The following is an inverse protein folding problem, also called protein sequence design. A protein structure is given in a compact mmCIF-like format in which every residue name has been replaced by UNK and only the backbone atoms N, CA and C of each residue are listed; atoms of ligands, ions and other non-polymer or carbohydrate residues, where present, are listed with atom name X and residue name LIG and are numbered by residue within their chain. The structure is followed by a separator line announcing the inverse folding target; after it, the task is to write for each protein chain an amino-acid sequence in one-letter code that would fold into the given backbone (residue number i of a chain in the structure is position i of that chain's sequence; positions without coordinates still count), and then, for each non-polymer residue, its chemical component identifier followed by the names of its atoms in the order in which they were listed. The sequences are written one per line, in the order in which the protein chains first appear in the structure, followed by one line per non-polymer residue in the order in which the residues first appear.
data_IF_036104388430
#
_entry.id   IF_036104388430
#
_cell.length_a   1.000
_cell.length_b   1.000
_cell.length_c   1.000
_cell.angle_alpha   90.00
_cell.angle_beta   90.00
_cell.angle_gamma   90.00
#
_symmetry.space_group_name_H-M   'P 1'
#
loop_
_entity.id
_entity.type
_entity.pdbx_description
1 polymer ?
#
# COMPACT_ATOMS: atom_id res chain seq x y z
N UNK A 1 -19.04 -5.37 12.15
CA UNK A 1 -18.19 -5.32 11.23
C UNK A 1 -16.97 -5.78 11.57
N UNK A 2 -16.56 -6.96 10.55
CA UNK A 2 -15.26 -8.19 10.82
C UNK A 2 -13.46 -7.10 10.92
N UNK A 3 -13.56 -8.07 11.92
CA UNK A 3 -11.62 -7.84 12.41
C UNK A 3 -11.19 -8.34 11.14
N UNK A 4 -11.21 -9.02 10.26
CA UNK A 4 -10.76 -9.50 8.65
C UNK A 4 -9.83 -8.57 7.77
N UNK A 5 -8.72 -8.97 7.64
CA UNK A 5 -7.55 -7.44 7.12
C UNK A 5 -8.16 -7.76 5.29
N UNK A 6 -8.98 -6.79 4.93
CA UNK A 6 -9.35 -6.56 4.00
C UNK A 6 -8.69 -5.38 2.88
N UNK A 7 -8.47 -4.29 4.09
CA UNK A 7 -7.93 -2.94 3.70
C UNK A 7 -6.48 -3.05 2.69
N UNK A 8 -5.64 -4.69 2.53
CA UNK A 8 -4.52 -4.29 1.75
C UNK A 8 -4.82 -4.67 0.27
N UNK A 9 -6.06 -5.46 0.45
CA UNK A 9 -6.88 -5.67 -1.57
C UNK A 9 -7.16 -4.24 -1.98
N UNK A 10 -7.83 -3.45 -1.01
CA UNK A 10 -8.01 -2.05 -1.29
C UNK A 10 -7.28 -1.49 -1.81
N UNK A 11 -5.96 -1.03 -0.66
CA UNK A 11 -4.58 -0.36 -1.12
C UNK A 11 -4.36 -0.62 -2.34
N UNK A 12 -3.61 -2.09 -2.71
CA UNK A 12 -3.25 -2.63 -3.85
C UNK A 12 -4.06 -2.30 -5.23
N UNK A 13 -5.58 -2.07 -5.18
CA UNK A 13 -6.40 -2.03 -5.88
C UNK A 13 -6.25 -0.48 -6.31
N UNK A 14 -6.08 0.52 -5.40
CA UNK A 14 -6.01 2.00 -5.54
C UNK A 14 -5.18 2.29 -6.53
N UNK A 15 -4.00 2.44 -6.81
CA UNK A 15 -3.28 2.84 -7.99
C UNK A 15 -3.48 1.88 -9.20
N UNK A 16 -4.38 0.92 -9.28
CA UNK A 16 -4.78 0.66 -10.64
C UNK A 16 -5.50 1.10 -10.87
N UNK A 17 -6.58 1.30 -10.01
CA UNK A 17 -8.18 2.06 -10.47
C UNK A 17 -7.78 3.55 -10.80
N UNK A 18 -6.92 4.33 -9.90
CA UNK A 18 -6.90 5.24 -9.70
C UNK A 18 -6.15 5.83 -11.81
N UNK A 19 -5.17 4.90 -11.90
CA UNK A 19 -4.96 5.01 -13.19
C UNK A 19 -6.11 5.07 -14.18
N UNK A 20 -6.77 4.00 -14.27
CA UNK A 20 -7.90 3.86 -14.90
C UNK A 20 -8.96 4.98 -15.22
N UNK A 21 -9.34 5.94 -13.85
CA UNK A 21 -9.87 6.75 -13.60
C UNK A 21 -9.70 7.77 -14.73
N UNK A 22 -8.20 8.09 -14.65
CA UNK A 22 -7.57 9.92 -14.65
C UNK A 22 -7.23 9.10 -16.24
N UNK A 23 -7.49 7.89 -17.03
CA UNK A 23 -7.80 7.72 -18.49
C UNK A 23 -8.86 7.23 -19.18
N UNK A 24 -9.82 7.06 -18.49
CA UNK A 24 -10.87 6.43 -18.79
C UNK A 24 -11.13 6.84 -20.65
N UNK A 25 -10.83 8.07 -20.88
CA UNK A 25 -11.20 8.53 -21.82
C UNK A 25 -10.02 7.97 -23.25
N UNK A 26 -8.76 7.54 -22.69
CA UNK A 26 -7.82 6.98 -23.82
C UNK A 26 -7.54 5.20 -23.69
N UNK A 27 -8.07 4.59 -22.81
CA UNK A 27 -8.19 3.37 -22.65
C UNK A 27 -9.39 2.46 -22.07
N UNK A 28 -9.26 1.50 -22.85
CA UNK A 28 -10.51 0.62 -22.70
C UNK A 28 -10.09 0.28 -21.12
N UNK A 29 -12.06 0.20 -20.62
CA UNK A 29 -12.12 -0.51 -19.08
C UNK A 29 -11.38 -2.17 -19.42
N UNK A 30 -11.11 -2.88 -20.14
CA UNK A 30 -10.77 -3.95 -20.65
C UNK A 30 -9.22 -4.37 -19.63
N UNK A 31 -8.24 -2.92 -20.15
CA UNK A 31 -7.15 -3.06 -20.09
C UNK A 31 -6.37 -3.31 -17.92
N UNK A 32 -7.40 -2.77 -17.22
CA UNK A 32 -7.52 -2.96 -16.05
C UNK A 32 -7.32 -4.38 -15.25
N UNK A 33 -7.75 -5.43 -15.89
CA UNK A 33 -8.52 -6.44 -15.53
C UNK A 33 -6.95 -7.30 -15.32
N UNK A 34 -5.96 -7.54 -16.32
CA UNK A 34 -5.00 -7.90 -15.78
C UNK A 34 -4.07 -7.45 -14.82
N UNK A 35 -3.85 -6.22 -14.74
CA UNK A 35 -3.99 -5.46 -13.39
C UNK A 35 -4.16 -5.31 -12.39
N UNK A 36 -5.69 -5.60 -12.14
CA UNK A 36 -6.37 -6.05 -11.17
C UNK A 36 -6.07 -7.14 -10.60
N UNK A 37 -6.15 -8.07 -11.59
CA UNK A 37 -5.72 -9.74 -11.06
C UNK A 37 -4.89 -9.82 -10.50
N UNK A 38 -3.23 -9.57 -10.93
CA UNK A 38 -2.15 -9.57 -10.42
C UNK A 38 -1.78 -9.08 -9.30
N UNK A 39 -2.17 -7.73 -9.03
CA UNK A 39 -2.34 -6.92 -7.62
C UNK A 39 -3.28 -7.53 -6.38
N UNK A 40 -4.51 -8.43 -7.09
CA UNK A 40 -5.14 -9.17 -5.76
C UNK A 40 -4.35 -10.50 -5.47
N UNK A 41 -3.99 -11.43 -6.54
CA UNK A 41 -3.00 -12.22 -6.42
C UNK A 41 -1.87 -12.20 -5.72
N UNK A 42 -0.88 -11.13 -6.02
CA UNK A 42 0.09 -10.50 -5.12
C UNK A 42 -0.35 -10.36 -3.84
N UNK A 43 -0.93 -9.44 -3.91
CA UNK A 43 -2.13 -9.26 -1.78
C UNK A 43 -2.51 -10.47 -1.62
N UNK A 44 -2.98 -11.54 -2.26
CA UNK A 44 -3.51 -12.45 -1.23
C UNK A 44 -1.69 -13.47 -0.93
N UNK A 45 -0.94 -13.56 -1.93
CA UNK A 45 0.18 -14.23 -2.10
C UNK A 45 1.41 -13.56 -0.39
N UNK A 46 1.17 -12.21 -0.53
CA UNK A 46 1.89 -11.27 0.70
C UNK A 46 1.55 -11.63 2.26
N UNK A 47 -0.40 -11.66 2.13
CA UNK A 47 -0.61 -11.79 3.17
C UNK A 47 -0.81 -12.80 3.82
N UNK A 48 -1.15 -14.22 3.32
CA UNK A 48 -0.45 -15.34 3.24
C UNK A 48 0.67 -16.19 3.83
N UNK A 49 1.45 -15.23 3.08
CA UNK A 49 3.06 -15.56 3.64
C UNK A 49 3.24 -14.59 4.93
N UNK A 50 2.78 -14.02 5.11
CA UNK A 50 3.20 -12.92 6.19
C UNK A 50 1.85 -13.48 7.57
N UNK A 51 1.26 -13.87 7.20
CA UNK A 51 -0.01 -14.72 7.90
C UNK A 51 0.54 -16.09 8.83
N UNK A 52 1.57 -16.61 7.58
CA UNK A 52 2.46 -17.86 8.31
C UNK A 52 3.47 -17.60 9.09
N UNK A 53 4.60 -16.22 8.93
CA UNK A 53 5.18 -15.53 9.52
C UNK A 53 4.84 -14.93 11.07
N UNK A 54 3.69 -14.41 11.08
CA UNK A 54 3.63 -13.48 11.82
C UNK A 54 2.46 -14.26 13.08
N UNK A 55 1.88 -15.65 12.33
CA UNK A 55 0.61 -16.54 13.25
C UNK A 55 -0.87 -15.94 13.19
N UNK A 56 -0.72 -14.17 12.82
CA UNK A 56 -2.11 -13.42 13.30
C UNK A 56 -2.12 -12.66 12.01
N UNK A 57 -3.92 -12.83 11.69
CA UNK A 57 -4.14 -12.35 10.27
C UNK A 57 -4.47 -10.71 10.87
N UNK A 58 -4.62 -9.94 12.14
CA UNK A 58 -4.76 -8.72 12.19
C UNK A 58 -3.21 -8.07 11.82
N UNK A 59 -1.97 -8.61 12.72
CA UNK A 59 -0.74 -8.69 12.03
C UNK A 59 -0.42 -8.37 10.84
N UNK A 60 -0.48 -9.33 10.07
CA UNK A 60 -0.17 -9.65 8.32
C UNK A 60 -1.37 -8.85 7.77
N UNK A 61 -2.38 -8.22 7.92
CA UNK A 61 -2.94 -7.22 7.41
C UNK A 61 -2.59 -6.10 7.31
N UNK A 62 -1.98 -5.85 8.15
CA UNK A 62 -1.83 -4.06 8.59
C UNK A 62 -0.03 -4.17 8.02
N UNK A 63 1.20 -5.24 8.05
CA UNK A 63 2.11 -5.31 7.63
C UNK A 63 2.14 -5.57 5.89
N UNK A 64 1.05 -6.30 5.49
CA UNK A 64 0.88 -5.95 3.83
C UNK A 64 0.35 -4.84 3.52
N UNK A 65 -0.71 -3.95 3.84
CA UNK A 65 -1.04 -2.59 3.76
C UNK A 65 0.31 -2.00 3.56
N UNK A 66 1.07 -1.85 5.06
CA UNK A 66 2.36 -0.72 4.77
C UNK A 66 3.31 -0.87 3.60
N UNK A 67 3.71 -2.37 3.58
CA UNK A 67 4.40 -2.64 1.97
C UNK A 67 3.76 -2.37 1.01
N UNK A 68 2.58 -2.48 1.12
CA UNK A 68 2.05 -2.46 -0.64
C UNK A 68 1.69 -0.86 -0.87
N UNK A 69 1.26 0.08 -0.03
CA UNK A 69 0.97 1.78 0.22
C UNK A 69 3.07 2.20 -0.06
N UNK A 70 4.06 1.17 0.79
CA UNK A 70 5.31 1.72 0.29
C UNK A 70 5.95 1.32 -0.75
N UNK A 71 5.64 0.22 -1.39
CA UNK A 71 6.07 -0.32 -2.92
C UNK A 71 4.90 0.28 -3.58
N UNK A 72 3.98 0.96 -3.99
CA UNK A 72 3.35 1.76 -4.77
C UNK A 72 3.60 3.13 -4.57
N UNK A 73 3.88 3.72 -3.73
CA UNK A 73 4.08 5.38 -3.54
C UNK A 73 5.88 5.72 -3.48
N UNK A 74 6.67 4.21 -3.71
CA UNK A 74 8.00 4.57 -3.95
C UNK A 74 8.10 5.35 -5.44
N UNK A 75 7.76 4.45 -6.35
CA UNK A 75 8.36 5.29 -8.01
C UNK A 75 7.68 6.82 -7.72
N UNK A 76 6.40 7.08 -7.53
CA UNK A 76 6.07 8.80 -7.66
C UNK A 76 6.84 9.55 -6.19
N UNK A 77 6.91 9.22 -5.25
CA UNK A 77 8.20 9.82 -4.46
C UNK A 77 9.33 9.71 -5.61
N UNK A 78 9.95 9.09 -5.78
CA UNK A 78 11.02 9.16 -6.32
C UNK A 78 11.28 9.97 -7.63
N UNK A 79 9.74 10.15 -8.40
CA UNK A 79 9.76 10.92 -9.26
C UNK A 79 9.62 12.51 -9.20
N UNK A 80 8.81 12.62 -7.86
CA UNK A 80 9.01 14.04 -7.31
C UNK A 80 10.28 14.31 -6.91
N UNK A 81 11.24 13.71 -6.50
CA UNK A 81 12.34 13.89 -5.59
C UNK A 81 13.89 14.26 -6.47
N UNK A 82 13.59 13.23 -7.48
CA UNK A 82 14.86 12.99 -8.44
C UNK A 82 15.48 13.84 -9.13
N UNK A 83 15.07 14.93 -9.00
CA UNK A 83 15.36 16.36 -10.15
C UNK A 83 16.00 17.60 -8.54
N UNK A 84 15.56 17.55 -7.25
CA UNK A 84 15.43 18.01 -6.37
C UNK A 84 17.02 17.92 -5.36
N UNK A 85 17.74 18.57 -5.34
CA UNK A 85 19.26 18.63 -4.90
C UNK A 85 18.82 20.07 -3.38
N UNK A 86 19.17 19.85 -2.38
CA UNK A 86 19.57 20.65 -0.94
C UNK A 86 20.75 20.54 -0.61
N UNK A 87 21.22 21.94 -0.60
CA UNK A 87 22.58 21.93 -0.27
C UNK A 87 23.93 21.39 -1.38
N UNK A 88 23.45 20.98 -2.42
CA UNK A 88 24.03 20.32 -3.26
C UNK A 88 24.31 18.71 -3.38
N UNK A 89 23.18 18.51 -2.42
CA UNK A 89 22.99 17.06 -2.57
C UNK A 89 21.38 15.94 -3.05
N UNK A 90 21.76 15.81 -3.97
CA UNK A 90 20.26 15.16 -4.76
C UNK A 90 19.45 14.22 -3.84
N UNK A 91 18.80 14.44 -2.97
CA UNK A 91 17.88 13.71 -2.49
C UNK A 91 17.04 12.64 -2.65
N UNK A 92 16.64 12.58 -4.01
CA UNK A 92 15.71 11.54 -4.89
C UNK A 92 16.52 10.75 -5.06
N UNK A 93 17.60 10.63 -4.70
CA UNK A 93 18.81 9.70 -5.51
C UNK A 93 18.43 8.17 -4.56
N UNK A 94 18.33 6.36 -5.33
CA UNK A 94 18.12 5.17 -5.00
C UNK A 94 18.36 5.15 -3.45
N UNK A 95 19.96 5.57 -3.56
CA UNK A 95 21.12 5.39 -2.21
C UNK A 95 20.25 6.38 -0.49
N UNK A 96 19.47 7.81 -0.65
CA UNK A 96 18.87 7.92 0.27
C UNK A 96 17.75 7.31 0.46
N UNK A 97 16.61 7.33 -0.29
CA UNK A 97 15.22 6.68 -0.50
C UNK A 97 14.79 5.76 0.11
N UNK A 98 15.64 3.96 -0.29
CA UNK A 98 16.02 3.02 -0.54
C UNK A 98 15.61 2.71 1.52
N UNK A 99 17.40 3.32 2.14
CA UNK A 99 17.29 3.58 3.54
C UNK A 99 16.02 3.66 4.58
N UNK A 100 15.54 4.81 4.38
CA UNK A 100 14.10 5.74 4.34
C UNK A 100 12.53 4.25 4.42
N UNK A 101 12.88 4.34 2.99
CA UNK A 101 11.60 2.91 2.92
C UNK A 101 11.68 1.77 3.75
N UNK A 102 13.08 1.15 3.92
CA UNK A 102 13.07 0.33 4.70
C UNK A 102 13.50 0.37 5.79
N UNK A 103 13.30 1.33 6.96
CA UNK A 103 13.22 2.63 8.10
C UNK A 103 11.76 2.56 8.03
N UNK A 104 10.89 2.60 7.09
CA UNK A 104 9.36 2.53 7.13
C UNK A 104 8.59 1.31 7.47
N UNK A 105 9.72 0.33 6.42
CA UNK A 105 8.75 -1.16 6.51
C UNK A 105 9.22 -1.48 7.88
N UNK A 106 10.50 -1.55 8.18
CA UNK A 106 10.94 -2.29 9.87
C UNK A 106 10.06 -1.41 11.03
N UNK A 107 10.08 -0.28 11.27
CA UNK A 107 9.33 0.38 11.87
C UNK A 107 7.59 -0.30 11.82
N UNK A 108 6.85 -0.47 10.71
CA UNK A 108 5.76 -0.85 10.36
C UNK A 108 5.45 -1.53 10.98
N UNK A 109 6.45 -3.09 11.10
CA UNK A 109 6.45 -4.07 11.14
C UNK A 109 6.82 -4.30 12.82
N UNK A 110 7.84 -3.21 12.83
CA UNK A 110 7.80 -3.53 14.69
C UNK A 110 6.75 -3.00 15.73
N UNK A 111 6.15 -1.69 15.29
CA UNK A 111 4.63 -1.37 15.85
C UNK A 111 3.87 -2.85 15.35
N UNK A 112 3.36 -3.53 14.41
CA UNK A 112 2.35 -3.95 14.27
C UNK A 112 2.43 -4.97 14.96
N UNK A 113 3.64 -6.11 15.10
CA UNK A 113 4.07 -6.56 16.23
C UNK A 113 3.79 -6.11 17.88
N UNK A 114 4.71 -4.91 18.14
CA UNK A 114 4.85 -4.91 19.48
C UNK A 114 3.43 -4.13 20.10
N UNK A 115 2.26 -3.38 19.68
CA UNK A 115 1.57 -2.36 19.85
C UNK A 115 -0.16 -2.74 19.29
N UNK A 116 -0.09 -3.50 18.03
CA UNK A 116 -1.39 -3.45 17.75
C UNK A 116 -2.55 -4.15 18.97
N UNK A 117 -1.63 -5.50 19.50
CA UNK A 117 -2.76 -5.94 20.50
C UNK A 117 -3.30 -4.77 21.13
N UNK A 118 -2.88 -3.46 21.44
CA UNK A 118 -3.75 -2.36 22.30
C UNK A 118 -4.70 -1.90 21.29
N UNK A 119 -5.09 -2.35 20.33
CA UNK A 119 -5.81 -1.41 19.17
C UNK A 119 -6.72 -2.18 18.35
N UNK A 120 -7.49 -3.10 19.10
CA UNK A 120 -8.42 -4.12 18.67
C UNK A 120 -9.16 -3.37 17.30
N UNK A 121 -9.30 -2.17 16.90
CA UNK A 121 -10.10 -1.65 16.12
C UNK A 121 -9.21 -1.15 14.70
N UNK A 122 -8.26 -1.02 14.96
CA UNK A 122 -7.38 -0.56 13.82
C UNK A 122 -7.16 -1.66 12.66
N UNK A 123 -7.71 -2.76 12.24
CA UNK A 123 -8.09 -3.24 10.98
C UNK A 123 -9.55 -2.88 10.35
N UNK A 124 -10.01 -2.83 11.40
CA UNK A 124 -11.46 -1.89 10.86
C UNK A 124 -11.43 -0.53 10.35
N UNK A 125 -10.90 0.01 11.00
CA UNK A 125 -10.19 1.59 10.76
C UNK A 125 -9.44 1.87 9.30
N UNK A 126 -8.56 0.83 9.14
CA UNK A 126 -7.55 0.47 7.86
C UNK A 126 -8.90 0.16 6.88
N UNK A 127 -9.79 -0.71 6.86
CA UNK A 127 -10.95 -1.06 5.82
C UNK A 127 -11.61 0.24 5.81
N UNK A 128 -11.99 0.88 6.85
CA UNK A 128 -13.08 2.00 6.45
C UNK A 128 -12.04 3.09 5.15
N UNK A 129 -11.12 3.57 5.92
CA UNK A 129 -9.85 4.43 5.03
C UNK A 129 -10.06 3.95 3.76
N UNK A 130 -9.59 2.71 3.29
CA UNK A 130 -9.39 1.72 2.23
C UNK A 130 -10.73 2.21 1.55
N UNK A 131 -11.90 1.52 2.09
CA UNK A 131 -12.91 1.93 1.40
C UNK A 131 -13.13 3.32 0.92
N UNK A 132 -12.77 3.92 1.74
CA UNK A 132 -13.19 5.73 1.45
C UNK A 132 -12.28 6.61 0.25
N UNK A 133 -11.09 5.85 0.31
CA UNK A 133 -9.97 6.19 -0.81
C UNK A 133 -11.05 5.70 -1.99
N UNK A 134 -11.26 4.54 -2.20
CA UNK A 134 -11.81 4.00 -3.56
C UNK A 134 -12.98 4.45 -4.07
N UNK A 135 -13.83 5.04 -3.19
CA UNK A 135 -15.09 5.65 -3.43
C UNK A 135 -14.84 7.26 -4.16
N UNK A 136 -13.66 7.77 -3.28
CA UNK A 136 -13.46 9.33 -3.64
C UNK A 136 -12.73 9.28 -4.97
N UNK A 137 -12.34 8.17 -5.24
CA UNK A 137 -11.62 7.88 -6.89
C UNK A 137 -12.63 8.75 -7.79
N UNK A 138 -14.05 7.70 -7.74
CA UNK A 138 -15.01 8.26 -8.26
C UNK A 138 -15.99 9.14 -8.74
N UNK A 139 -15.00 9.98 -7.87
CA UNK A 139 -16.00 11.28 -7.36
C UNK A 139 -15.14 12.43 -7.76
N UNK A 140 -14.28 12.27 -8.84
CA UNK A 140 -13.43 13.49 -9.18
C UNK A 140 -13.94 13.41 -11.05
#
# INVERSE_FOLDING_TARGET
MTNKPIHPFFFALYPVLALLANNVGQVDLSAAYRPIIFVLIGTAALLLLLRGIFGDWRRAGVISATIIILFFTYGHIYTLLKNIEILGVGIGRHRFLLPVWLALIIFGIWWSVSKLSAYPKTNQTLNSIALLLLFFLWSR
#
